data_IF_721898129838
#
_entry.id   IF_721898129838
#
_cell.length_a   1.000
_cell.length_b   1.000
_cell.length_c   1.000
_cell.angle_alpha   90.00
_cell.angle_beta   90.00
_cell.angle_gamma   90.00
#
_symmetry.space_group_name_H-M   'P 1'
#
loop_
_entity.id
_entity.type
_entity.pdbx_description
1 polymer ?
#
# COMPACT_ATOMS: atom_id res chain seq x y z
N UNK A 1 -58.15 11.54 36.99
CA UNK A 1 -57.16 11.74 36.63
C UNK A 1 -57.19 11.70 35.18
N UNK A 2 -57.24 12.79 34.61
CA UNK A 2 -56.55 13.82 33.83
C UNK A 2 -56.24 13.17 32.26
N UNK A 3 -56.58 12.77 31.31
CA UNK A 3 -57.03 13.88 30.38
C UNK A 3 -55.70 13.90 29.36
N UNK A 4 -56.10 13.46 28.26
CA UNK A 4 -56.79 14.20 27.02
C UNK A 4 -56.08 15.42 26.57
N UNK A 5 -55.87 15.96 25.01
CA UNK A 5 -55.59 17.05 24.15
C UNK A 5 -54.15 16.54 23.39
N UNK A 6 -53.69 17.24 22.14
CA UNK A 6 -54.41 17.52 20.98
C UNK A 6 -54.22 17.21 19.66
N UNK A 7 -54.77 16.80 19.04
CA UNK A 7 -54.50 16.85 16.94
C UNK A 7 -54.27 18.84 17.23
N UNK A 8 -53.51 19.10 16.14
CA UNK A 8 -53.20 19.69 15.02
C UNK A 8 -51.85 20.36 14.85
N UNK A 9 -51.82 20.11 12.98
CA UNK A 9 -51.85 21.13 12.32
C UNK A 9 -50.22 21.98 12.29
N UNK A 10 -49.29 22.20 11.49
CA UNK A 10 -48.67 22.87 10.46
C UNK A 10 -47.61 22.63 9.37
N UNK A 11 -48.01 22.33 8.28
CA UNK A 11 -46.72 22.74 7.10
C UNK A 11 -46.03 24.25 7.37
N UNK A 12 -44.60 24.13 7.46
CA UNK A 12 -43.88 25.48 6.57
C UNK A 12 -42.21 25.10 6.77
N UNK A 13 -41.45 25.09 5.92
CA UNK A 13 -41.12 25.25 4.94
C UNK A 13 -40.16 26.55 6.00
N UNK A 14 -39.01 26.52 5.86
CA UNK A 14 -37.66 27.60 6.14
C UNK A 14 -36.34 26.77 5.74
N UNK A 15 -36.38 27.71 4.36
CA UNK A 15 -34.82 27.74 3.80
C UNK A 15 -33.96 28.44 4.68
N UNK A 16 -32.53 27.81 4.65
CA UNK A 16 -31.17 28.56 4.75
C UNK A 16 -30.18 28.28 3.88
N UNK A 17 -30.39 28.28 2.45
CA UNK A 17 -28.96 29.65 2.03
C UNK A 17 -28.15 29.27 1.91
N UNK A 18 -27.72 28.68 1.01
CA UNK A 18 -26.02 28.36 0.31
C UNK A 18 -25.00 29.10 -0.06
N UNK A 19 -24.08 28.87 -0.54
CA UNK A 19 -23.50 30.03 -1.28
C UNK A 19 -23.61 29.28 -2.54
N UNK A 20 -24.22 29.71 -4.02
CA UNK A 20 -24.29 28.77 -5.00
C UNK A 20 -22.99 29.68 -5.77
N UNK A 21 -22.34 28.81 -6.59
CA UNK A 21 -21.47 29.56 -7.61
C UNK A 21 -22.32 29.55 -8.62
N UNK A 22 -22.86 30.75 -9.66
CA UNK A 22 -23.53 30.69 -10.31
C UNK A 22 -22.69 31.35 -11.65
N UNK A 23 -22.03 30.44 -12.50
CA UNK A 23 -21.56 30.00 -13.76
C UNK A 23 -23.02 30.09 -14.90
N UNK A 24 -22.72 31.25 -15.76
CA UNK A 24 -23.92 31.52 -16.59
C UNK A 24 -23.69 30.14 -18.02
N UNK A 25 -25.14 29.88 -18.49
CA UNK A 25 -26.02 29.59 -19.27
C UNK A 25 -27.10 28.24 -18.60
N UNK A 26 -28.12 28.17 -19.17
CA UNK A 26 -29.03 27.71 -18.05
C UNK A 26 -29.31 26.17 -18.77
N UNK A 27 -28.42 25.45 -18.46
CA UNK A 27 -28.60 23.91 -18.89
C UNK A 27 -28.44 23.34 -17.15
N UNK A 28 -29.25 23.11 -16.45
CA UNK A 28 -29.26 21.93 -15.31
C UNK A 28 -29.13 20.68 -16.10
N UNK A 29 -27.54 20.46 -15.70
CA UNK A 29 -27.23 19.00 -15.69
C UNK A 29 -27.36 18.11 -14.65
N UNK A 30 -28.16 17.04 -15.03
CA UNK A 30 -28.12 15.98 -14.02
C UNK A 30 -27.29 15.69 -13.25
N UNK A 31 -27.62 15.20 -11.64
CA UNK A 31 -26.20 15.00 -11.13
C UNK A 31 -25.69 13.63 -11.14
N UNK A 32 -26.29 12.71 -11.73
CA UNK A 32 -25.70 11.28 -12.03
C UNK A 32 -24.94 11.86 -13.19
N UNK A 33 -24.41 13.22 -15.09
CA UNK A 33 -23.92 13.76 -15.51
C UNK A 33 -22.66 13.88 -15.22
N UNK A 34 -22.84 15.01 -13.86
CA UNK A 34 -21.83 15.73 -13.08
C UNK A 34 -20.83 14.39 -12.39
N UNK A 35 -21.39 13.51 -11.91
CA UNK A 35 -20.79 12.57 -11.54
C UNK A 35 -20.32 11.99 -12.70
N UNK A 36 -20.58 11.10 -13.73
CA UNK A 36 -20.06 10.34 -14.68
C UNK A 36 -18.65 11.39 -15.32
N UNK A 37 -18.77 12.41 -15.76
CA UNK A 37 -18.03 13.61 -16.41
C UNK A 37 -16.83 13.58 -15.25
N UNK A 38 -16.98 13.54 -13.55
CA UNK A 38 -16.27 13.59 -12.94
C UNK A 38 -15.43 12.10 -12.74
N UNK A 39 -16.09 11.16 -12.82
CA UNK A 39 -15.44 9.97 -13.00
C UNK A 39 -14.67 9.75 -14.17
N UNK A 40 -15.16 10.15 -15.48
CA UNK A 40 -14.43 10.61 -16.75
C UNK A 40 -13.05 11.61 -16.75
N UNK A 41 -12.74 12.55 -15.68
CA UNK A 41 -11.99 13.23 -15.63
C UNK A 41 -11.25 12.70 -14.49
N UNK A 42 -11.37 11.97 -13.55
CA UNK A 42 -10.63 11.20 -12.85
C UNK A 42 -10.25 10.10 -13.70
N UNK A 43 -10.73 9.82 -14.85
CA UNK A 43 -9.94 8.72 -15.93
C UNK A 43 -8.56 9.00 -15.86
N UNK A 44 -7.88 10.01 -16.14
CA UNK A 44 -6.97 10.38 -16.43
C UNK A 44 -5.99 11.15 -15.68
N UNK A 45 -5.20 10.02 -14.91
CA UNK A 45 -4.17 10.31 -14.03
C UNK A 45 -4.67 10.47 -12.51
N UNK A 46 -4.93 9.94 -12.03
CA UNK A 46 -5.78 9.62 -10.27
C UNK A 46 -4.34 9.79 -9.69
N UNK A 47 -3.48 9.04 -10.05
CA UNK A 47 -1.96 8.86 -9.35
C UNK A 47 -0.61 9.77 -9.38
N UNK A 48 0.01 9.95 -8.13
CA UNK A 48 0.79 10.73 -8.42
C UNK A 48 2.12 10.12 -10.10
N UNK A 49 2.32 11.15 -10.79
CA UNK A 49 3.06 10.42 -11.67
C UNK A 49 4.34 9.88 -11.57
N UNK A 50 4.53 8.59 -12.16
CA UNK A 50 5.45 7.74 -11.74
C UNK A 50 6.76 8.19 -12.20
N UNK A 51 7.17 9.54 -12.62
CA UNK A 51 7.89 10.02 -12.93
C UNK A 51 7.89 11.26 -11.27
N UNK A 52 8.77 10.92 -10.41
CA UNK A 52 8.74 12.17 -9.79
C UNK A 52 10.47 12.91 -9.14
N UNK A 53 9.98 14.15 -9.75
CA UNK A 53 10.97 15.14 -8.95
C UNK A 53 11.04 14.77 -7.42
N UNK A 54 11.92 15.12 -7.00
CA UNK A 54 12.55 14.82 -5.57
C UNK A 54 11.58 14.61 -4.23
N UNK A 55 10.37 14.78 -4.78
CA UNK A 55 8.75 14.57 -3.37
C UNK A 55 8.28 13.56 -3.50
N UNK A 56 8.40 12.51 -4.36
CA UNK A 56 7.42 11.30 -3.97
C UNK A 56 8.53 10.40 -3.63
N UNK A 57 8.00 9.30 -3.49
CA UNK A 57 8.57 7.97 -2.91
C UNK A 57 7.55 6.84 -2.89
N UNK A 58 7.80 5.77 -3.35
CA UNK A 58 7.61 4.23 -3.26
C UNK A 58 7.60 3.75 -2.27
N UNK A 59 6.68 2.84 -1.53
CA UNK A 59 6.58 2.00 -0.45
C UNK A 59 6.58 0.82 -1.04
N UNK A 60 7.22 -0.05 -0.33
CA UNK A 60 7.01 -1.62 -0.35
C UNK A 60 7.20 -2.52 1.07
N UNK A 61 6.06 -2.66 1.50
CA UNK A 61 5.83 -3.84 2.58
C UNK A 61 5.85 -5.07 2.35
N UNK A 62 7.19 -5.81 3.13
CA UNK A 62 7.30 -7.19 2.85
C UNK A 62 6.56 -7.86 3.41
N UNK A 63 6.22 -9.34 3.47
CA UNK A 63 5.81 -10.19 4.06
C UNK A 63 6.37 -10.37 5.60
N UNK A 64 5.17 -10.57 6.66
CA UNK A 64 5.91 -10.92 8.17
C UNK A 64 4.93 -11.22 9.08
N UNK A 65 4.04 -12.62 8.71
CA UNK A 65 3.16 -13.08 9.45
C UNK A 65 2.50 -12.04 9.82
N UNK A 66 1.85 -11.83 11.22
CA UNK A 66 1.16 -11.30 12.10
C UNK A 66 1.62 -9.99 12.34
N UNK A 67 2.76 -9.35 11.35
CA UNK A 67 3.24 -8.31 11.99
C UNK A 67 2.57 -7.02 11.55
N UNK A 68 1.34 -6.78 11.95
CA UNK A 68 0.80 -5.44 11.63
C UNK A 68 1.18 -4.25 11.73
N UNK A 69 1.58 -4.53 13.44
CA UNK A 69 2.04 -3.46 14.43
C UNK A 69 3.26 -2.61 13.51
N UNK A 70 3.99 -3.63 12.76
CA UNK A 70 5.25 -2.85 12.60
C UNK A 70 4.80 -2.49 11.70
N UNK A 71 4.12 -2.51 9.95
CA UNK A 71 4.09 -2.35 8.69
C UNK A 71 3.21 -0.89 9.48
N UNK A 72 2.17 -1.17 10.70
CA UNK A 72 1.96 0.75 10.22
C UNK A 72 2.63 1.39 10.98
N UNK A 73 3.29 1.11 12.67
CA UNK A 73 4.76 2.16 12.95
C UNK A 73 5.42 2.43 11.53
N UNK A 74 5.75 1.72 10.60
CA UNK A 74 6.25 2.53 9.26
C UNK A 74 6.13 3.33 9.00
N UNK A 75 4.52 3.09 8.30
CA UNK A 75 3.61 3.63 7.78
C UNK A 75 3.42 5.23 8.19
N UNK A 76 3.14 5.30 9.72
CA UNK A 76 2.55 6.41 10.88
C UNK A 76 4.42 7.12 10.63
N UNK A 77 5.98 6.41 10.60
CA UNK A 77 6.43 7.81 10.57
C UNK A 77 7.07 8.34 8.73
N UNK A 78 6.50 7.33 8.14
CA UNK A 78 6.35 7.89 6.73
C UNK A 78 5.24 9.41 6.64
N UNK A 79 4.06 9.32 7.24
CA UNK A 79 3.23 10.00 7.64
C UNK A 79 3.42 11.31 8.24
N UNK A 80 4.02 11.24 9.20
CA UNK A 80 4.90 12.10 10.37
C UNK A 80 5.84 13.00 9.16
N UNK A 81 6.58 12.39 8.69
CA UNK A 81 7.75 13.02 7.70
C UNK A 81 6.97 13.62 6.55
N UNK A 82 6.02 14.05 6.66
CA UNK A 82 5.31 14.33 5.10
C UNK A 82 5.62 14.23 4.01
N UNK A 83 6.22 12.66 3.82
CA UNK A 83 6.56 12.15 2.77
C UNK A 83 5.75 11.71 1.77
N UNK A 84 5.67 12.71 0.49
CA UNK A 84 4.57 11.93 -0.30
C UNK A 84 4.89 10.59 -1.13
N UNK A 85 3.62 9.74 -1.13
CA UNK A 85 3.72 8.44 -1.80
C UNK A 85 3.29 8.28 -2.67
N UNK A 86 4.02 8.00 -3.97
CA UNK A 86 3.82 7.68 -5.45
C UNK A 86 2.84 6.67 -5.58
N UNK A 87 3.55 5.49 -4.65
CA UNK A 87 2.47 4.24 -4.41
C UNK A 87 2.99 3.44 -3.59
N UNK A 88 2.26 2.21 -3.18
CA UNK A 88 2.55 1.29 -2.66
C UNK A 88 2.33 -0.41 -3.20
N UNK A 89 3.53 -0.99 -2.70
CA UNK A 89 3.40 -2.74 -2.97
C UNK A 89 3.33 -3.53 -1.41
N UNK A 90 2.62 -4.60 -1.59
CA UNK A 90 2.84 -5.40 -0.09
C UNK A 90 2.67 -6.58 -0.63
N UNK A 91 3.29 -7.34 0.08
CA UNK A 91 2.83 -9.20 0.17
C UNK A 91 2.90 -9.32 1.36
N UNK A 92 1.44 -10.17 1.37
CA UNK A 92 0.87 -11.03 2.74
C UNK A 92 0.40 -9.99 3.62
N UNK A 93 1.50 -9.86 4.97
CA UNK A 93 1.53 -9.02 5.99
C UNK A 93 1.59 -8.05 5.69
N UNK A 94 2.16 -7.22 4.13
CA UNK A 94 1.90 -5.98 3.68
C UNK A 94 1.39 -5.51 3.05
N UNK A 95 0.51 -6.52 2.50
CA UNK A 95 -0.53 -6.49 1.60
C UNK A 95 -1.92 -6.28 2.30
N UNK A 96 -2.31 -6.66 3.50
CA UNK A 96 -3.39 -6.51 4.45
C UNK A 96 -2.96 -5.14 4.85
N UNK A 97 -2.00 -4.57 5.48
CA UNK A 97 -1.91 -3.45 5.58
C UNK A 97 -1.76 -2.11 4.83
N UNK A 98 -0.83 -2.76 4.11
CA UNK A 98 -1.14 -2.13 2.35
C UNK A 98 -2.57 -1.31 1.85
N UNK A 99 -3.20 -2.34 1.55
CA UNK A 99 -5.00 -2.50 1.16
C UNK A 99 -5.36 -1.50 2.06
N UNK A 100 -5.33 -1.94 3.46
CA UNK A 100 -6.07 -0.56 4.27
C UNK A 100 -5.46 0.48 4.24
N UNK A 101 -4.47 0.60 4.24
CA UNK A 101 -3.68 2.26 4.17
C UNK A 101 -4.16 2.99 3.20
N UNK A 102 -4.26 2.29 1.83
CA UNK A 102 -4.40 2.78 0.65
C UNK A 102 -5.67 3.00 -0.07
N UNK A 103 -6.77 2.25 1.09
CA UNK A 103 -8.17 2.52 1.24
C UNK A 103 -8.72 3.92 1.79
N UNK A 104 -7.23 4.71 2.43
CA UNK A 104 -7.78 6.20 3.73
C UNK A 104 -7.32 5.57 5.40
N UNK A 105 -7.16 4.63 5.53
CA UNK A 105 -7.14 4.01 6.96
C UNK A 105 -5.72 4.95 7.71
N UNK A 106 -5.94 5.28 8.32
CA UNK A 106 -4.63 6.18 9.67
C UNK A 106 -3.91 4.50 9.69
N UNK A 107 -2.44 4.54 9.86
CA UNK A 107 -2.07 3.69 10.42
C UNK A 107 -1.99 3.21 11.62
N UNK A 108 -2.96 3.73 12.72
CA UNK A 108 -3.13 3.31 14.14
C UNK A 108 -4.65 2.29 13.16
N UNK A 109 -5.58 2.73 12.74
CA UNK A 109 -6.54 1.93 12.78
C UNK A 109 -6.67 0.79 11.52
N UNK A 110 -5.45 1.02 10.89
CA UNK A 110 -5.08 -0.21 10.10
C UNK A 110 -4.58 -1.73 11.17
N UNK A 111 -3.94 -0.86 11.50
CA UNK A 111 -3.55 -1.88 12.94
C UNK A 111 -4.23 -2.42 13.77
N UNK A 112 -5.30 -1.56 14.15
CA UNK A 112 -6.37 -1.56 15.09
C UNK A 112 -7.77 -3.20 14.36
N UNK A 113 -7.74 -2.48 13.17
CA UNK A 113 -8.55 -3.86 12.07
C UNK A 113 -8.07 -5.16 12.60
N UNK A 114 -6.85 -5.10 11.54
CA UNK A 114 -6.09 -5.76 11.10
C UNK A 114 -5.58 -7.02 12.53
N UNK A 115 -5.62 -6.56 13.90
CA UNK A 115 -5.91 -6.99 14.96
C UNK A 115 -6.56 -6.99 16.03
N UNK A 116 -7.75 -6.77 15.41
CA UNK A 116 -9.14 -6.75 16.16
C UNK A 116 -9.50 -8.22 16.46
N UNK A 117 -9.50 -9.30 15.80
CA UNK A 117 -9.34 -10.70 16.07
C UNK A 117 -8.78 -11.50 15.89
N UNK A 118 -8.70 -12.83 16.84
CA UNK A 118 -7.44 -13.03 17.12
C UNK A 118 -7.61 -14.09 15.56
N UNK A 119 -6.34 -14.57 15.06
CA UNK A 119 -6.27 -15.34 13.51
C UNK A 119 -6.45 -16.02 13.42
N UNK A 120 -7.22 -16.90 14.59
CA UNK A 120 -7.39 -18.37 14.63
C UNK A 120 -9.58 -18.28 14.37
N UNK A 121 -9.74 -17.08 15.29
CA UNK A 121 -11.54 -17.06 14.85
C UNK A 121 -11.59 -17.29 13.10
N UNK A 122 -10.77 -16.57 12.32
CA UNK A 122 -10.84 -16.47 11.10
C UNK A 122 -10.22 -17.66 9.80
N UNK A 123 -10.17 -19.03 10.61
CA UNK A 123 -9.78 -20.13 9.96
C UNK A 123 -11.18 -21.31 10.16
N UNK A 124 -11.70 -21.62 9.05
CA UNK A 124 -12.69 -22.55 9.05
C UNK A 124 -12.29 -23.62 7.98
N UNK A 125 -12.35 -24.97 8.80
CA UNK A 125 -12.21 -26.01 7.93
C UNK A 125 -12.68 -25.97 6.74
N UNK A 126 -11.58 -26.44 5.95
CA UNK A 126 -11.82 -26.41 4.04
C UNK A 126 -13.06 -27.89 4.00
N UNK A 127 -13.69 -27.59 2.64
CA UNK A 127 -14.59 -28.39 2.69
C UNK A 127 -14.12 -29.69 1.66
N UNK A 128 -13.23 -29.05 1.03
CA UNK A 128 -12.19 -29.65 -0.28
C UNK A 128 -10.82 -29.92 0.57
N UNK A 129 -10.47 -30.56 1.20
CA UNK A 129 -8.87 -30.33 1.94
C UNK A 129 -7.80 -31.09 0.80
N UNK A 130 -8.34 -32.18 0.07
CA UNK A 130 -7.60 -32.76 -0.99
C UNK A 130 -6.91 -31.19 -2.50
N UNK A 131 -7.48 -30.85 -2.26
CA UNK A 131 -7.13 -29.32 -3.18
C UNK A 131 -6.42 -28.49 -2.77
N UNK A 132 -5.10 -29.06 -1.21
CA UNK A 132 -3.88 -28.60 -1.13
C UNK A 132 -4.07 -27.19 -0.08
N UNK A 133 -4.59 -27.56 0.86
CA UNK A 133 -4.90 -26.45 1.81
C UNK A 133 -5.80 -27.13 3.12
N UNK A 134 -6.02 -27.10 4.10
CA UNK A 134 -6.77 -27.54 5.39
C UNK A 134 -7.61 -26.15 5.48
N UNK A 135 -7.39 -24.72 5.62
CA UNK A 135 -8.31 -24.09 5.81
C UNK A 135 -9.00 -23.61 4.75
N UNK A 136 -9.91 -22.83 4.58
CA UNK A 136 -10.40 -22.12 3.89
C UNK A 136 -10.53 -20.60 3.90
N UNK A 137 -9.72 -19.51 3.12
CA UNK A 137 -10.16 -18.41 3.49
C UNK A 137 -11.05 -17.15 3.04
N UNK A 138 -12.30 -18.07 2.94
CA UNK A 138 -13.83 -17.35 2.79
C UNK A 138 -14.08 -16.18 3.54
N UNK A 139 -14.02 -16.57 4.84
CA UNK A 139 -14.11 -15.67 6.08
C UNK A 139 -13.24 -14.50 5.64
N UNK A 140 -12.08 -14.82 5.64
CA UNK A 140 -11.01 -13.12 5.42
C UNK A 140 -11.33 -12.65 4.36
N UNK A 141 -11.87 -13.06 2.68
CA UNK A 141 -12.03 -12.54 1.52
C UNK A 141 -13.55 -11.98 2.19
N UNK A 142 -14.49 -12.29 3.05
CA UNK A 142 -16.12 -11.69 3.43
C UNK A 142 -15.20 -10.89 4.43
N UNK A 143 -14.19 -10.47 5.23
CA UNK A 143 -14.07 -9.23 6.22
C UNK A 143 -13.46 -8.57 5.11
N UNK A 144 -12.64 -8.79 4.48
CA UNK A 144 -11.67 -7.75 3.71
C UNK A 144 -13.19 -6.65 2.59
N UNK A 145 -14.31 -7.82 2.36
CA UNK A 145 -15.06 -6.88 1.82
C UNK A 145 -15.76 -6.12 2.50
N UNK A 146 -16.11 -6.04 3.80
CA UNK A 146 -16.45 -5.11 4.67
C UNK A 146 -15.36 -3.93 5.17
N UNK A 147 -14.25 -4.04 4.80
CA UNK A 147 -13.15 -3.04 5.29
C UNK A 147 -12.47 -2.37 3.89
N UNK A 148 -12.77 -2.93 2.66
CA UNK A 148 -11.56 -2.77 1.66
C UNK A 148 -13.14 -2.15 0.62
N UNK A 149 -12.75 -0.84 -0.25
CA UNK A 149 -13.19 -0.98 -1.84
C UNK A 149 -13.39 -2.35 -2.63
N UNK A 150 -14.34 -2.34 -3.04
CA UNK A 150 -14.84 -3.72 -4.57
C UNK A 150 -13.12 -3.84 -5.49
N UNK A 151 -12.65 -2.79 -5.71
CA UNK A 151 -12.03 -2.66 -6.36
C UNK A 151 -10.18 -1.73 -6.39
N UNK A 152 -9.20 -2.11 -7.21
CA UNK A 152 -8.04 -1.24 -6.53
C UNK A 152 -8.09 0.07 -7.50
N UNK A 153 -8.93 0.22 -8.17
CA UNK A 153 -9.42 1.07 -8.66
C UNK A 153 -10.40 2.36 -7.81
N UNK A 154 -10.47 2.04 -6.51
CA UNK A 154 -11.10 3.30 -6.07
C UNK A 154 -10.25 3.49 -4.76
N UNK A 155 -9.40 3.12 -4.74
CA UNK A 155 -8.39 3.30 -4.00
C UNK A 155 -7.99 5.07 -3.65
N UNK A 156 -7.47 5.06 -2.70
CA UNK A 156 -6.75 6.69 -2.55
C UNK A 156 -5.16 6.81 -3.11
N UNK A 157 -4.72 6.04 -2.66
CA UNK A 157 -3.48 5.96 -3.40
C UNK A 157 -3.04 4.22 -4.26
N UNK A 158 -1.96 4.24 -5.18
CA UNK A 158 -1.55 3.36 -5.92
C UNK A 158 -1.56 2.27 -5.28
N UNK A 159 -1.97 0.94 -5.36
CA UNK A 159 -1.61 0.31 -4.58
C UNK A 159 -1.32 -1.54 -5.50
N UNK A 160 -0.22 -2.26 -5.56
CA UNK A 160 -0.19 -3.54 -5.54
C UNK A 160 0.24 -4.72 -5.03
N UNK A 161 -0.44 -5.68 -5.27
CA UNK A 161 -0.49 -7.03 -3.99
C UNK A 161 0.33 -8.34 -5.29
N UNK A 162 1.69 -8.80 -4.07
CA UNK A 162 2.75 -9.53 -4.76
C UNK A 162 1.75 -10.70 -4.37
N UNK A 163 1.59 -11.94 -5.18
CA UNK A 163 0.73 -12.93 -5.58
C UNK A 163 2.12 -14.20 -5.64
N UNK A 164 1.74 -15.62 -5.36
CA UNK A 164 2.23 -16.10 -6.80
C UNK A 164 1.25 -17.02 -7.60
N UNK A 165 1.47 -16.89 -8.60
CA UNK A 165 0.40 -18.23 -9.62
C UNK A 165 0.67 -19.74 -9.74
N UNK A 166 -0.33 -19.98 -10.63
CA UNK A 166 -0.98 -21.32 -10.50
C UNK A 166 0.66 -22.24 -11.33
N UNK A 167 1.68 -21.23 -11.84
CA UNK A 167 3.09 -21.55 -12.50
C UNK A 167 4.08 -21.45 -11.35
N UNK A 168 3.83 -20.81 -10.45
CA UNK A 168 4.90 -20.57 -9.45
C UNK A 168 5.66 -19.23 -9.49
N UNK A 169 5.22 -18.45 -10.41
CA UNK A 169 5.93 -17.07 -10.45
C UNK A 169 4.91 -16.16 -9.18
N UNK A 170 6.13 -15.31 -9.06
CA UNK A 170 5.44 -14.19 -8.39
C UNK A 170 5.36 -13.17 -9.42
N UNK A 171 4.21 -12.70 -8.89
CA UNK A 171 3.49 -11.96 -10.18
C UNK A 171 2.67 -10.66 -9.04
N UNK A 172 2.33 -9.25 -9.62
CA UNK A 172 1.75 -7.73 -8.96
C UNK A 172 0.44 -8.04 -9.89
N UNK A 173 -0.60 -8.06 -8.60
CA UNK A 173 -2.16 -8.06 -8.87
C UNK A 173 -2.49 -5.99 -8.72
N UNK A 174 -2.61 -5.48 -9.52
CA UNK A 174 -2.71 -3.80 -9.20
C UNK A 174 -4.40 -3.29 -9.90
N UNK A 175 -5.39 -4.35 -9.92
CA UNK A 175 -6.48 -4.00 -10.79
C UNK A 175 -7.86 -4.98 -10.56
N UNK A 176 -8.66 -4.56 -11.03
CA UNK A 176 -9.98 -5.89 -10.16
C UNK A 176 -10.42 -5.68 -9.10
N UNK A 177 -10.67 -7.33 -8.71
CA UNK A 177 -10.96 -7.37 -7.16
C UNK A 177 -10.06 -7.66 -6.20
N UNK A 178 -10.22 -6.44 -5.46
CA UNK A 178 -9.40 -6.29 -4.20
C UNK A 178 -9.28 -6.97 -3.35
N UNK A 179 -10.58 -7.34 -2.37
CA UNK A 179 -10.44 -8.11 -1.35
C UNK A 179 -9.65 -9.21 -1.30
N UNK A 180 -10.14 -10.33 -3.14
CA UNK A 180 -9.71 -10.96 -3.09
C UNK A 180 -7.70 -11.22 -3.54
N UNK A 181 -7.62 -10.49 -3.78
CA UNK A 181 -6.44 -10.23 -4.46
C UNK A 181 -5.56 -10.23 -2.73
N UNK A 182 -5.36 -9.19 -1.96
CA UNK A 182 -5.40 -9.02 -0.70
C UNK A 182 -5.44 -10.78 0.06
N UNK A 183 -6.62 -11.29 -0.09
CA UNK A 183 -6.40 -12.68 0.37
C UNK A 183 -6.01 -13.62 0.10
N UNK A 184 -5.84 -13.90 -1.72
CA UNK A 184 -4.61 -14.68 -2.13
C UNK A 184 -3.42 -14.36 -1.48
N UNK A 185 -2.86 -13.04 -1.61
CA UNK A 185 -1.53 -12.53 -1.34
C UNK A 185 -0.89 -13.32 0.03
N UNK A 186 -1.94 -13.38 0.74
CA UNK A 186 -2.14 -14.13 1.95
C UNK A 186 -2.55 -15.69 2.48
N UNK A 187 -2.52 -15.72 0.97
CA UNK A 187 -2.91 -17.68 1.45
C UNK A 187 -1.72 -18.41 1.49
N UNK A 188 -1.08 -18.95 2.85
CA UNK A 188 0.35 -19.71 2.35
C UNK A 188 -0.38 -21.09 2.46
N UNK A 189 0.71 -21.38 1.50
CA UNK A 189 1.02 -22.84 0.88
C UNK A 189 0.75 -24.31 2.29
N UNK A 190 -0.23 -25.37 2.12
CA UNK A 190 -0.34 -26.10 3.18
C UNK A 190 -1.41 -26.07 4.65
N UNK A 191 -1.17 -24.67 4.61
CA UNK A 191 -1.72 -23.48 5.83
C UNK A 191 -3.87 -23.83 5.00
N UNK A 192 -3.37 -22.36 3.73
CA UNK A 192 -4.42 -22.22 3.63
C UNK A 192 -4.89 -22.60 1.33
N UNK A 193 -5.88 -22.52 1.50
CA UNK A 193 -5.96 -23.14 -0.12
C UNK A 193 -5.58 -21.97 -0.75
N UNK A 194 -5.45 -21.81 -1.93
CA UNK A 194 -5.24 -21.03 -3.13
C UNK A 194 -6.46 -20.33 -3.36
N UNK A 195 -6.40 -18.82 -3.43
CA UNK A 195 -7.64 -18.29 -3.56
C UNK A 195 -7.76 -17.67 -5.30
N UNK A 196 -9.26 -18.00 -5.59
CA UNK A 196 -9.24 -17.53 -6.79
C UNK A 196 -9.90 -16.58 -7.02
N UNK A 197 -9.15 -15.94 -8.24
CA UNK A 197 -9.33 -13.67 -8.18
C UNK A 197 -9.60 -13.86 -9.64
N UNK A 198 -11.76 -13.35 -9.76
CA UNK A 198 -12.72 -13.44 -10.97
C UNK A 198 -11.54 -12.41 -11.78
N UNK A 199 -11.54 -13.02 -13.07
CA UNK A 199 -10.80 -12.33 -14.74
C UNK A 199 -9.42 -12.61 -14.63
N UNK A 200 -8.98 -13.45 -13.96
CA UNK A 200 -7.33 -13.84 -14.29
C UNK A 200 -6.74 -15.33 -14.32
N UNK A 201 -8.37 -15.90 -14.97
CA UNK A 201 -8.03 -17.34 -15.80
C UNK A 201 -7.22 -18.24 -15.25
N UNK A 202 -6.17 -18.54 -16.27
CA UNK A 202 -5.17 -19.43 -16.24
C UNK A 202 -3.99 -19.43 -14.84
N UNK A 203 -3.85 -18.29 -14.65
CA UNK A 203 -3.05 -17.71 -12.84
C UNK A 203 -3.73 -18.71 -12.30
N UNK A 204 -4.74 -19.00 -12.24
CA UNK A 204 -5.62 -19.51 -10.93
C UNK A 204 -4.72 -20.89 -10.51
N UNK A 205 -4.92 -21.45 -9.15
CA UNK A 205 -5.30 -20.62 -7.81
C UNK A 205 -4.17 -19.66 -7.42
N UNK A 206 -4.19 -18.88 -6.85
CA UNK A 206 -3.25 -17.67 -6.42
C UNK A 206 -2.70 -17.92 -4.69
N UNK A 207 -1.47 -18.16 -4.84
CA UNK A 207 -1.58 -18.08 -3.24
C UNK A 207 -0.14 -16.94 -2.86
N UNK A 208 0.39 -17.26 -1.53
CA UNK A 208 1.04 -15.98 -1.12
C UNK A 208 2.23 -16.27 -1.69
N UNK A 209 2.93 -14.71 -1.97
CA UNK A 209 3.64 -14.12 -2.60
C UNK A 209 5.10 -14.48 -2.02
N UNK A 210 5.32 -14.08 -0.67
CA UNK A 210 5.71 -14.93 0.07
C UNK A 210 7.05 -15.94 0.16
N UNK A 211 6.05 -16.65 -0.83
CA UNK A 211 6.88 -18.29 -0.55
C UNK A 211 7.61 -18.21 -1.65
N UNK A 212 7.87 -17.44 -2.57
CA UNK A 212 9.03 -16.99 -3.72
C UNK A 212 9.52 -15.31 -3.48
N UNK A 213 8.79 -14.63 -3.50
CA UNK A 213 9.60 -13.36 -2.96
C UNK A 213 8.84 -12.42 -1.84
N UNK A 214 9.71 -12.50 -0.90
CA UNK A 214 9.35 -11.51 0.46
C UNK A 214 8.84 -10.90 0.60
N UNK A 215 9.90 -9.51 -0.55
CA UNK A 215 9.73 -8.49 -0.82
C UNK A 215 8.73 -7.96 -1.96
N UNK A 216 9.20 -8.42 -2.58
CA UNK A 216 8.58 -7.74 -4.06
C UNK A 216 8.89 -6.89 -5.22
N UNK A 217 10.13 -6.33 -4.57
CA UNK A 217 10.99 -5.33 -4.61
C UNK A 217 11.42 -4.93 -6.41
N UNK A 218 11.95 -6.31 -6.49
CA UNK A 218 12.31 -6.20 -7.99
C UNK A 218 11.27 -6.13 -8.76
N UNK A 219 10.17 -6.90 -8.92
CA UNK A 219 8.59 -6.89 -9.49
C UNK A 219 8.04 -5.64 -9.46
N UNK A 220 8.22 -4.66 -8.28
CA UNK A 220 7.54 -3.48 -8.48
C UNK A 220 8.34 -2.08 -9.40
N UNK A 221 9.32 -2.48 -9.22
CA UNK A 221 10.36 -1.68 -9.89
C UNK A 221 10.40 -2.08 -11.49
N UNK A 222 10.29 -3.35 -11.62
CA UNK A 222 9.71 -3.36 -13.39
C UNK A 222 8.65 -2.76 -13.60
N UNK A 223 7.30 -2.84 -12.79
CA UNK A 223 6.58 -2.21 -13.12
C UNK A 223 6.63 -0.73 -13.34
N UNK A 224 7.17 -0.08 -12.18
CA UNK A 224 7.38 1.00 -12.05
C UNK A 224 7.69 1.36 -13.83
N UNK A 225 9.34 0.94 -14.53
CA UNK A 225 9.55 0.83 -15.21
C UNK A 225 8.73 0.70 -16.38
N UNK A 226 8.07 -0.39 -16.44
CA UNK A 226 7.09 -0.70 -17.75
C UNK A 226 6.06 0.71 -17.62
N UNK A 227 5.47 1.58 -16.41
CA UNK A 227 4.38 2.40 -16.97
C UNK A 227 5.37 3.69 -17.45
N UNK A 228 6.76 3.95 -16.91
CA UNK A 228 7.22 5.08 -17.37
C UNK A 228 7.61 5.03 -18.99
N UNK A 229 7.99 3.80 -19.41
CA UNK A 229 8.00 3.43 -21.05
C UNK A 229 6.65 3.62 -21.50
N UNK A 230 5.66 2.98 -21.05
CA UNK A 230 4.31 3.43 -21.44
C UNK A 230 3.52 4.79 -22.27
N UNK A 231 4.29 5.76 -20.92
CA UNK A 231 3.77 7.10 -20.61
C UNK A 231 4.66 7.75 -21.66
N UNK A 232 5.40 7.42 -22.69
CA UNK A 232 6.01 8.11 -23.56
C UNK A 232 7.09 9.08 -23.54
N UNK A 233 7.83 9.45 -21.96
CA UNK A 233 8.05 10.08 -21.24
C UNK A 233 10.07 9.58 -21.81
N UNK A 234 10.72 9.87 -22.73
CA UNK A 234 11.73 10.04 -22.95
C UNK A 234 12.57 10.94 -22.81
N UNK A 235 13.10 10.38 -21.11
CA UNK A 235 14.46 10.70 -20.56
C UNK A 235 15.01 12.37 -20.73
N UNK A 236 14.10 13.43 -19.42
CA UNK A 236 14.52 14.09 -19.04
C UNK A 236 14.43 13.75 -17.41
N UNK A 237 15.39 12.84 -17.00
CA UNK A 237 16.10 12.66 -15.76
C UNK A 237 15.69 11.26 -15.30
N UNK A 238 14.65 10.60 -15.67
CA UNK A 238 15.08 8.83 -16.23
C UNK A 238 14.93 7.90 -14.91
N UNK A 239 14.68 8.81 -13.62
CA UNK A 239 14.81 7.81 -12.44
C UNK A 239 13.91 7.56 -11.93
N UNK A 240 13.54 6.32 -11.14
CA UNK A 240 12.39 5.88 -10.73
C UNK A 240 11.87 6.77 -9.19
N UNK A 241 11.63 6.85 -8.50
CA UNK A 241 11.38 7.29 -7.58
C UNK A 241 11.75 7.17 -6.65
N UNK A 242 12.62 7.36 -5.56
CA UNK A 242 13.20 6.80 -4.26
C UNK A 242 11.94 5.69 -3.61
N UNK A 243 12.45 4.32 -2.86
CA UNK A 243 11.95 3.26 -2.86
C UNK A 243 12.61 3.14 -0.82
N UNK A 244 11.12 3.19 0.01
CA UNK A 244 11.18 2.73 0.95
C UNK A 244 10.88 1.40 1.30
N UNK A 245 11.20 0.00 1.80
CA UNK A 245 11.02 -0.87 1.85
C UNK A 245 10.91 -0.97 3.08
N UNK A 246 10.27 -1.94 3.47
CA UNK A 246 9.97 -2.35 5.45
C UNK A 246 10.17 -3.67 5.00
N UNK A 247 11.04 -4.07 5.66
CA UNK A 247 11.56 -6.09 5.86
C UNK A 247 11.04 -5.81 7.47
N UNK A 248 10.46 -7.14 7.25
CA UNK A 248 10.10 -7.88 8.73
C UNK A 248 11.15 -8.99 8.63
N UNK A 249 12.14 -9.16 9.62
CA UNK A 249 13.13 -10.41 9.71
C UNK A 249 12.44 -11.07 10.21
N UNK A 250 12.91 -12.48 9.40
CA UNK A 250 12.35 -13.79 10.46
C UNK A 250 13.34 -14.44 10.74
N UNK A 251 13.29 -15.97 11.74
CA UNK A 251 14.37 -16.83 12.17
C UNK A 251 14.94 -17.81 11.56
N UNK A 252 14.19 -17.88 10.13
CA UNK A 252 14.85 -18.89 9.27
C UNK A 252 14.77 -18.85 7.68
N UNK A 253 15.72 -18.68 6.76
CA UNK A 253 15.28 -18.73 5.79
C UNK A 253 14.51 -20.45 4.57
N UNK A 254 13.17 -20.50 5.41
CA UNK A 254 12.52 -21.66 4.97
C UNK A 254 11.65 -21.74 3.73
N UNK A 255 11.61 -20.56 3.09
CA UNK A 255 10.94 -19.64 1.98
C UNK A 255 11.22 -18.84 1.45
N UNK A 256 11.23 -19.02 -0.01
CA UNK A 256 11.07 -17.34 -0.35
C UNK A 256 12.65 -15.70 -0.36
N UNK A 257 13.19 -15.49 -1.05
CA UNK A 257 13.93 -14.10 -1.19
C UNK A 257 13.67 -13.02 -0.47
N UNK A 258 14.43 -12.56 0.57
CA UNK A 258 14.49 -11.31 1.57
C UNK A 258 15.79 -10.52 1.16
N UNK A 259 16.56 -10.98 -0.08
CA UNK A 259 17.87 -9.97 -0.64
C UNK A 259 17.53 -8.54 -0.74
N UNK A 260 17.01 -7.50 -0.63
CA UNK A 260 16.87 -6.50 -1.03
C UNK A 260 18.08 -6.09 -1.81
N UNK A 261 19.09 -6.40 -1.16
CA UNK A 261 20.51 -6.08 -2.01
C UNK A 261 20.81 -6.39 -3.20
N UNK A 262 20.25 -8.11 -3.02
CA UNK A 262 20.50 -8.69 -4.40
C UNK A 262 19.74 -8.53 -5.66
N UNK A 263 18.82 -7.97 -5.69
CA UNK A 263 18.15 -7.11 -7.01
C UNK A 263 18.46 -5.78 -7.66
N UNK A 264 19.63 -5.20 -7.62
CA UNK A 264 20.68 -4.30 -8.11
C UNK A 264 20.18 -3.25 -7.93
N UNK A 265 18.66 -2.96 -7.59
CA UNK A 265 18.15 -1.64 -7.66
C UNK A 265 18.46 -0.48 -6.70
N UNK A 266 18.43 0.17 -7.54
CA UNK A 266 19.08 1.26 -6.88
C UNK A 266 17.96 2.71 -6.36
N UNK A 267 18.04 4.05 -5.50
CA UNK A 267 17.44 4.13 -4.77
C UNK A 267 16.36 3.47 -3.53
N UNK A 268 17.00 2.56 -3.24
CA UNK A 268 16.24 1.94 -2.25
C UNK A 268 17.35 1.96 -0.99
N UNK A 269 15.80 2.18 0.59
CA UNK A 269 16.31 2.44 1.70
C UNK A 269 15.80 1.49 2.47
N UNK A 270 16.16 0.56 3.08
CA UNK A 270 15.24 -0.37 3.90
C UNK A 270 15.57 -0.27 5.27
N UNK A 271 14.14 -0.35 5.53
CA UNK A 271 14.08 -0.28 7.20
C UNK A 271 13.30 -1.77 7.76
N UNK A 272 14.27 -2.12 8.82
CA UNK A 272 14.33 -3.57 9.35
C UNK A 272 13.33 -3.44 10.46
N UNK A 273 12.10 -4.40 10.45
CA UNK A 273 12.08 -4.53 12.10
C UNK A 273 11.93 -5.83 12.51
N UNK A 274 12.42 -6.08 13.72
CA UNK A 274 12.47 -7.38 13.87
C UNK A 274 11.45 -8.32 13.73
N UNK A 275 11.25 -9.89 13.83
CA UNK A 275 10.20 -10.54 14.24
C UNK A 275 9.23 -10.44 15.14
N UNK A 276 8.26 -10.09 14.19
CA UNK A 276 6.78 -9.78 16.23
C UNK A 276 6.36 -10.99 16.63
N UNK A 277 6.64 -10.79 18.14
CA UNK A 277 6.70 -11.55 19.45
C UNK A 277 5.59 -12.43 18.84
N UNK A 278 4.02 -12.48 17.69
CA UNK A 278 2.97 -12.47 17.64
C UNK A 278 2.91 -13.82 17.31
N UNK A 279 1.50 -14.62 17.93
CA UNK A 279 1.38 -15.67 17.00
C UNK A 279 -0.01 -15.64 17.08
N UNK A 280 -0.94 -16.82 16.87
CA UNK A 280 -2.04 -17.22 16.41
C UNK A 280 -2.79 -17.18 17.61
N UNK A 281 -2.28 -17.22 18.70
CA UNK A 281 -2.76 -16.82 19.87
C UNK A 281 -2.52 -15.76 20.72
N UNK A 282 -1.59 -14.98 20.32
CA UNK A 282 -1.56 -13.93 21.03
C UNK A 282 -0.69 -13.11 20.19
N UNK A 283 -1.51 -11.68 20.44
CA UNK A 283 -0.95 -10.54 19.65
C UNK A 283 -0.02 -9.66 19.99
N UNK A 284 0.66 -9.93 20.97
CA UNK A 284 1.59 -9.53 21.48
C UNK A 284 1.84 -8.08 22.10
N UNK A 285 2.44 -6.92 21.97
CA UNK A 285 2.45 -5.91 22.55
C UNK A 285 2.52 -4.79 21.64
N UNK A 286 1.25 -4.97 21.21
CA UNK A 286 0.91 -3.79 20.12
C UNK A 286 1.49 -2.21 19.90
N UNK A 287 1.32 -1.75 21.15
CA UNK A 287 1.62 -0.19 20.82
C UNK A 287 2.94 -0.18 20.80
N UNK A 288 4.13 -0.83 21.55
CA UNK A 288 5.20 -0.86 21.86
C UNK A 288 5.64 -1.66 20.13
N UNK A 289 5.21 -2.36 19.87
CA UNK A 289 5.82 -2.56 18.39
C UNK A 289 5.69 -2.04 16.98
N UNK A 290 4.66 -0.77 17.18
CA UNK A 290 4.33 -0.08 16.37
C UNK A 290 5.11 1.06 16.46
N UNK A 291 5.05 1.38 17.96
CA UNK A 291 6.33 2.17 18.27
C UNK A 291 7.54 2.34 17.67
N UNK A 292 8.06 0.96 18.29
CA UNK A 292 9.64 0.64 17.69
C UNK A 292 9.80 0.65 16.20
N UNK A 293 8.70 0.31 15.95
CA UNK A 293 9.02 0.47 14.19
C UNK A 293 8.90 1.63 13.41
N UNK A 294 8.14 2.81 14.46
CA UNK A 294 7.79 4.06 13.99
C UNK A 294 9.44 4.55 14.12
N UNK A 295 10.18 4.38 15.10
CA UNK A 295 11.56 5.15 16.00
C UNK A 295 12.32 4.65 14.79
N UNK A 296 12.68 3.18 14.30
CA UNK A 296 13.20 2.87 13.51
C UNK A 296 13.12 3.88 11.90
N UNK A 297 12.07 3.85 11.32
CA UNK A 297 11.68 4.38 10.14
C UNK A 297 12.00 5.85 10.25
N UNK A 298 12.25 7.02 11.29
CA UNK A 298 11.98 7.85 11.77
C UNK A 298 13.91 8.15 10.96
N UNK A 299 14.46 7.26 12.22
CA UNK A 299 15.93 7.37 11.86
C UNK A 299 16.30 7.17 10.49
N UNK A 300 15.74 6.24 9.70
CA UNK A 300 16.31 5.77 8.18
C UNK A 300 15.86 7.15 7.32
N UNK A 301 14.46 7.94 7.79
CA UNK A 301 13.80 8.88 6.72
C UNK A 301 14.68 10.10 7.33
N UNK A 302 15.30 10.56 8.13
CA UNK A 302 16.13 11.54 8.16
C UNK A 302 17.27 11.76 7.89
N UNK A 303 18.02 10.20 7.71
CA UNK A 303 19.39 10.30 6.92
C UNK A 303 19.05 10.73 5.69
N UNK A 304 17.51 10.18 5.00
CA UNK A 304 17.38 10.22 3.40
C UNK A 304 17.18 11.84 3.18
N UNK A 305 16.36 12.68 4.21
CA UNK A 305 16.74 13.90 4.21
C UNK A 305 17.62 14.91 3.91
N UNK A 306 18.87 14.59 5.12
CA UNK A 306 20.22 14.69 5.23
C UNK A 306 21.38 14.73 3.93
N UNK A 307 21.05 13.53 3.76
CA UNK A 307 21.57 12.78 2.76
C UNK A 307 21.55 13.91 0.69
N UNK A 308 20.17 14.15 1.09
CA UNK A 308 19.75 14.88 0.04
C UNK A 308 20.00 16.80 0.13
N UNK A 309 20.74 16.68 0.69
CA UNK A 309 21.42 18.55 1.62
C UNK A 309 22.88 18.67 1.25
N UNK A 310 23.18 16.96 0.82
CA UNK A 310 25.23 17.57 0.50
C UNK A 310 25.06 16.90 -0.88
N UNK A 311 24.75 18.08 -2.22
CA UNK A 311 25.50 18.37 -3.03
C UNK A 311 26.05 19.99 -2.42
N UNK A 312 27.19 20.18 -1.75
CA UNK A 312 27.89 21.52 -2.20
C UNK A 312 27.55 22.10 -3.68
N UNK A 313 27.25 23.03 -3.94
CA UNK A 313 27.09 23.72 -5.16
C UNK A 313 28.33 23.50 -5.55
N UNK A 314 28.73 23.99 -6.67
CA UNK A 314 30.16 23.66 -7.16
C UNK A 314 30.88 24.21 -6.71
N UNK A 315 32.24 23.81 -6.67
CA UNK A 315 33.49 24.37 -6.87
C UNK A 315 33.89 25.02 -7.79
N UNK A 316 33.57 26.09 -8.37
CA UNK A 316 33.84 26.46 -10.06
C UNK A 316 35.47 25.70 -9.95
N UNK A 317 35.44 25.10 -10.59
CA UNK A 317 37.08 24.52 -10.99
C UNK A 317 37.77 25.78 -11.92
N UNK A 318 37.35 26.85 -11.82
CA UNK A 318 38.25 27.85 -12.55
C UNK A 318 39.26 28.55 -11.58
N UNK A 319 39.04 28.29 -10.03
CA UNK A 319 39.68 29.03 -8.84
C UNK A 319 40.80 27.73 -8.88
N UNK A 320 41.12 26.63 -9.20
CA UNK A 320 42.21 26.02 -8.98
C UNK A 320 43.56 26.14 -10.50
N UNK A 321 43.16 27.22 -11.10
CA UNK A 321 44.20 27.29 -12.28
C UNK A 321 44.79 28.02 -12.33
N UNK A 322 44.73 29.53 -11.36
CA UNK A 322 45.79 30.72 -10.50
C UNK A 322 46.28 30.63 -9.93
N UNK A 323 46.39 30.01 -9.37
CA UNK A 323 47.84 29.76 -8.67
C UNK A 323 48.91 29.06 -8.55
N UNK A 324 49.18 28.17 -9.60
CA UNK A 324 50.20 27.67 -9.92
C UNK A 324 51.29 28.32 -11.38
N UNK A 325 51.47 29.55 -11.72
CA UNK A 325 51.91 30.11 -12.28
C UNK A 325 52.31 31.94 -11.47
N UNK A 326 53.09 31.41 -10.42
CA UNK A 326 53.34 32.77 -9.81
C UNK A 326 54.94 32.20 -8.91
N UNK A 327 56.02 31.71 -8.91
CA UNK A 327 57.04 31.05 -8.21
C UNK A 327 58.15 30.58 -9.49
N UNK A 328 58.58 31.88 -9.93
CA UNK A 328 60.18 31.98 -10.38
C UNK A 328 61.35 31.58 -9.40
#
# INVERSE_FOLDING_TARGET
MAMNAYSRIKSASLASSSPRCVLGSGQYLDGRHLQSEMKLLSSRNRYAPVTGGSNYIDLVLSSGFLAFANHSGFLSAVEDAGLKVAGIMGTSAGALAGSLYCAGYTPRQVASELSRDAPIKLLNPSHAPWKGGLLSLDPVVERLRGLLPATFEELEKEFAVGVVDAQGRHILIDKGPLPEAVAASAAIPLIFQGVHIPGYGQQNPFKDGGVVDRVGLKAWRDRRRSQLASAGRQHEGGRLPPCLVHVIKRSSPFSGQDSVGATGEANVTVVHSPKSGVNFFSLGDFEQDMAKAARRTKLQVETLKTGSKLQPKGIDRKQLALTSQSSH
#
